data_IF_107338298831
#
_entry.id   IF_107338298831
#
_cell.length_a   1.000
_cell.length_b   1.000
_cell.length_c   1.000
_cell.angle_alpha   90.00
_cell.angle_beta   90.00
_cell.angle_gamma   90.00
#
_symmetry.space_group_name_H-M   'P 1'
#
loop_
_entity.id
_entity.type
_entity.pdbx_description
1 polymer ?
#
# COMPACT_ATOMS: atom_id res chain seq x y z
N UNK A 1 3.24 26.49 -15.15
CA UNK A 1 3.02 26.19 -16.83
C UNK A 1 3.19 25.05 -16.76
N UNK A 2 2.19 23.92 -17.04
CA UNK A 2 1.80 22.68 -17.34
C UNK A 2 1.50 22.93 -18.91
N UNK A 3 2.22 22.59 -19.89
CA UNK A 3 1.75 22.23 -20.90
C UNK A 3 1.28 21.26 -21.35
N UNK A 4 -0.45 20.96 -22.01
CA UNK A 4 -1.48 20.28 -22.19
C UNK A 4 -0.28 19.27 -23.56
N UNK A 5 -0.07 18.10 -23.41
CA UNK A 5 0.01 17.29 -24.25
C UNK A 5 -0.96 16.56 -24.91
N UNK A 6 -1.39 17.53 -25.75
CA UNK A 6 -2.85 17.23 -26.57
C UNK A 6 -2.42 15.86 -27.26
N UNK A 7 -3.33 14.75 -27.13
CA UNK A 7 -3.59 12.86 -27.88
C UNK A 7 -3.07 13.13 -28.88
N UNK A 8 -2.94 14.32 -29.85
CA UNK A 8 -2.94 14.06 -31.32
C UNK A 8 -1.58 14.01 -31.64
N UNK A 9 -0.36 13.45 -31.24
CA UNK A 9 0.62 12.99 -31.66
C UNK A 9 1.33 11.63 -31.52
N UNK A 10 0.09 10.75 -30.81
CA UNK A 10 1.04 9.39 -31.08
C UNK A 10 0.84 8.45 -32.12
N UNK A 11 1.88 8.61 -32.34
CA UNK A 11 2.36 7.38 -33.59
C UNK A 11 1.80 6.03 -33.04
N UNK A 12 1.54 5.30 -34.05
CA UNK A 12 0.80 3.61 -34.28
C UNK A 12 1.67 3.27 -33.36
N UNK A 13 1.20 2.34 -32.04
CA UNK A 13 1.68 1.62 -31.25
C UNK A 13 2.97 0.48 -32.22
N UNK A 14 4.24 0.57 -31.80
CA UNK A 14 5.15 -0.49 -32.92
C UNK A 14 5.11 -1.67 -31.68
N UNK A 15 5.37 -2.03 -30.56
CA UNK A 15 5.52 -2.75 -29.45
C UNK A 15 4.63 -3.48 -28.87
N UNK A 16 4.49 -4.63 -27.93
CA UNK A 16 3.56 -5.05 -26.88
C UNK A 16 3.53 -4.02 -25.83
N UNK A 17 4.44 -3.12 -25.65
CA UNK A 17 4.94 -2.64 -24.69
C UNK A 17 4.12 -0.95 -24.86
N UNK A 18 3.97 -0.62 -26.05
CA UNK A 18 3.91 0.40 -26.51
C UNK A 18 1.66 0.26 -26.75
N UNK A 19 1.19 -0.91 -26.75
CA UNK A 19 0.16 -1.25 -26.95
C UNK A 19 -0.73 -1.08 -25.74
N UNK A 20 0.48 -1.71 -24.79
CA UNK A 20 -0.09 -2.04 -23.07
C UNK A 20 0.10 -0.58 -22.31
N UNK A 21 0.71 0.59 -22.56
CA UNK A 21 0.98 1.42 -22.69
C UNK A 21 0.10 2.76 -22.55
N UNK A 22 -0.64 2.63 -23.65
CA UNK A 22 -1.65 3.31 -24.38
C UNK A 22 -3.15 2.76 -23.60
N UNK A 23 -3.06 1.30 -23.26
CA UNK A 23 -4.62 0.85 -23.09
C UNK A 23 -4.47 1.21 -21.52
N UNK A 24 -3.25 1.05 -21.00
CA UNK A 24 -3.19 1.77 -19.41
C UNK A 24 -3.59 3.16 -18.96
N UNK A 25 -2.66 4.05 -20.18
CA UNK A 25 -3.51 5.23 -20.22
C UNK A 25 -4.86 5.73 -20.38
N UNK A 26 -5.35 4.68 -21.36
CA UNK A 26 -6.80 4.99 -21.32
C UNK A 26 -7.74 4.69 -20.88
N UNK A 27 -7.72 3.51 -19.60
CA UNK A 27 -8.29 3.63 -18.47
C UNK A 27 -7.63 4.35 -17.08
N UNK A 28 -6.51 5.04 -16.93
CA UNK A 28 -6.34 5.57 -15.83
C UNK A 28 -6.98 7.03 -16.25
N UNK A 29 -6.79 7.87 -17.46
CA UNK A 29 -7.42 8.60 -17.42
C UNK A 29 -9.21 8.19 -17.90
N UNK A 30 -9.93 7.48 -17.67
CA UNK A 30 -11.33 7.45 -17.87
C UNK A 30 -11.56 7.24 -16.55
N UNK A 31 -10.81 6.69 -15.68
CA UNK A 31 -11.09 6.06 -14.10
C UNK A 31 -10.78 7.97 -13.13
N UNK A 32 -9.97 8.81 -14.16
CA UNK A 32 -9.33 10.09 -13.09
C UNK A 32 -10.58 10.98 -13.78
N UNK A 33 -11.12 10.66 -14.70
CA UNK A 33 -12.37 11.82 -15.29
C UNK A 33 -13.77 11.27 -14.74
N UNK A 34 -13.84 10.09 -13.95
CA UNK A 34 -15.48 9.45 -13.69
C UNK A 34 -15.61 10.12 -12.17
N UNK A 35 -17.25 10.71 -12.42
CA UNK A 35 -18.19 11.19 -11.63
C UNK A 35 -17.17 10.59 -9.74
N UNK A 36 -17.35 9.61 -9.74
CA UNK A 36 -17.16 8.85 -8.10
C UNK A 36 -15.86 8.32 -8.34
N UNK A 37 -14.75 8.84 -9.17
CA UNK A 37 -13.26 8.11 -9.40
C UNK A 37 -12.74 7.79 -7.89
N UNK A 38 -12.26 6.45 -7.92
CA UNK A 38 -11.26 6.17 -7.22
C UNK A 38 -10.49 6.33 -7.05
N UNK A 39 -9.53 6.97 -8.24
CA UNK A 39 -8.39 7.67 -8.46
C UNK A 39 -8.43 9.29 -8.18
N UNK A 40 -7.66 9.37 -7.54
CA UNK A 40 -7.11 11.07 -7.66
C UNK A 40 -6.34 11.95 -8.39
N UNK A 41 -4.81 10.84 -8.36
CA UNK A 41 -4.26 11.35 -9.06
C UNK A 41 -3.21 10.37 -9.24
N UNK A 42 -2.44 10.47 -10.70
CA UNK A 42 -1.41 9.68 -10.99
C UNK A 42 -0.07 10.08 -11.45
N UNK A 43 1.18 9.62 -11.42
CA UNK A 43 2.25 9.91 -12.39
C UNK A 43 2.27 9.42 -13.99
N UNK A 44 1.78 10.17 -14.90
CA UNK A 44 2.19 9.34 -16.28
C UNK A 44 3.72 8.58 -16.06
N UNK A 45 4.70 8.66 -15.54
CA UNK A 45 5.80 7.26 -15.09
C UNK A 45 5.47 5.99 -15.02
N UNK A 46 4.13 5.66 -13.64
CA UNK A 46 3.98 4.79 -13.02
C UNK A 46 3.36 3.86 -14.02
N UNK A 47 2.29 4.64 -15.18
CA UNK A 47 1.66 3.44 -16.28
C UNK A 47 3.08 2.84 -17.39
N UNK A 48 3.71 3.70 -17.56
CA UNK A 48 5.11 3.43 -18.21
C UNK A 48 5.68 1.80 -17.60
N UNK A 49 5.56 2.11 -16.09
CA UNK A 49 6.46 1.27 -15.53
C UNK A 49 5.48 0.28 -15.77
N UNK A 50 4.42 0.36 -14.94
CA UNK A 50 3.32 -0.92 -15.34
C UNK A 50 3.74 -1.83 -16.25
N UNK A 51 3.56 -0.89 -17.58
CA UNK A 51 3.60 -1.08 -18.99
C UNK A 51 4.83 -2.05 -19.61
N UNK A 52 5.61 -1.74 -18.89
CA UNK A 52 7.13 -2.52 -18.37
C UNK A 52 7.09 -3.99 -17.80
N UNK A 53 6.86 -4.02 -16.66
CA UNK A 53 6.18 -4.89 -15.27
C UNK A 53 5.36 -6.06 -17.00
N UNK A 54 4.47 -5.69 -17.14
CA UNK A 54 3.11 -6.21 -18.00
C UNK A 54 3.72 -6.43 -19.28
N UNK A 55 4.64 -6.18 -20.26
CA UNK A 55 5.28 -6.59 -21.53
C UNK A 55 6.51 -7.70 -20.99
N UNK A 56 6.95 -7.93 -19.95
CA UNK A 56 7.96 -8.74 -19.29
C UNK A 56 9.07 -7.95 -20.09
N UNK A 57 9.52 -6.16 -19.89
CA UNK A 57 10.36 -5.67 -20.51
C UNK A 57 11.66 -5.68 -18.80
N UNK A 58 10.50 -5.51 -17.94
CA UNK A 58 11.21 -5.74 -16.24
C UNK A 58 10.56 -7.37 -16.01
N UNK A 59 11.85 -7.80 -15.50
CA UNK A 59 11.90 -9.24 -15.26
C UNK A 59 12.27 -8.82 -13.52
N UNK A 60 11.94 -8.53 -12.95
CA UNK A 60 13.01 -8.52 -11.78
C UNK A 60 11.34 -8.43 -10.84
N UNK A 61 11.21 -8.99 -9.27
CA UNK A 61 10.77 -8.59 -8.26
C UNK A 61 9.78 -7.04 -8.61
N UNK A 62 8.58 -6.80 -8.70
CA UNK A 62 7.89 -5.80 -8.50
C UNK A 62 7.66 -5.30 -6.94
N UNK A 63 8.10 -4.33 -6.19
CA UNK A 63 7.81 -4.05 -4.76
C UNK A 63 6.60 -2.35 -4.94
N UNK A 64 5.75 -2.88 -4.10
CA UNK A 64 4.60 -2.12 -3.78
C UNK A 64 4.61 -1.65 -2.48
N UNK A 65 4.63 -0.16 -2.19
CA UNK A 65 4.17 0.54 -0.90
C UNK A 65 3.04 1.11 -0.99
N UNK A 66 2.16 0.55 -0.36
CA UNK A 66 0.69 1.29 0.40
C UNK A 66 0.95 2.25 1.68
N UNK A 67 0.63 3.38 1.57
CA UNK A 67 0.76 4.17 2.54
C UNK A 67 -0.56 5.00 3.24
N UNK A 68 -0.87 5.74 3.76
CA UNK A 68 -1.95 6.28 4.35
C UNK A 68 -2.54 6.86 5.87
N UNK A 69 -3.26 7.72 6.27
CA UNK A 69 -3.61 7.46 7.57
C UNK A 69 -4.42 6.67 7.89
N UNK A 70 -4.73 6.74 9.70
CA UNK A 70 -5.19 5.73 10.18
C UNK A 70 -6.93 5.53 9.70
N UNK A 71 -7.64 4.31 9.59
CA UNK A 71 -9.00 4.40 9.47
C UNK A 71 -9.36 5.05 7.57
N UNK A 72 -7.89 4.93 7.05
CA UNK A 72 -7.86 5.57 5.54
C UNK A 72 -8.41 4.69 4.20
N UNK A 73 -8.87 2.78 4.92
CA UNK A 73 -8.58 1.59 3.78
C UNK A 73 -7.69 1.24 3.18
N UNK A 74 -6.45 1.74 3.43
CA UNK A 74 -5.41 1.08 3.48
C UNK A 74 -5.11 -0.79 2.75
N UNK A 75 -5.05 -1.42 4.09
CA UNK A 75 -5.13 -2.57 4.30
C UNK A 75 -6.52 -3.19 3.54
N UNK A 76 -7.82 -2.59 2.91
CA UNK A 76 -8.57 -3.41 2.35
C UNK A 76 -8.38 -3.35 0.94
N UNK A 77 -7.70 -1.90 0.50
CA UNK A 77 -7.30 -1.76 -0.52
C UNK A 77 -5.97 -2.94 -1.12
N UNK A 78 -5.15 -2.94 -0.43
CA UNK A 78 -4.46 -4.12 0.02
C UNK A 78 -4.84 -5.34 -0.56
N UNK A 79 -5.42 -5.62 0.55
CA UNK A 79 -6.43 -7.29 0.50
C UNK A 79 -7.01 -7.44 -0.85
N UNK A 80 -7.64 -6.71 -1.49
CA UNK A 80 -8.26 -6.26 -2.39
C UNK A 80 -7.21 -6.54 -4.07
N UNK A 81 -5.83 -5.85 -3.67
CA UNK A 81 -4.85 -5.68 -4.53
C UNK A 81 -4.27 -6.89 -4.86
N UNK A 82 -4.15 -7.89 -3.29
CA UNK A 82 -3.51 -9.11 -3.38
C UNK A 82 -4.46 -10.45 -4.33
N UNK A 83 -5.78 -10.27 -3.33
CA UNK A 83 -6.88 -11.04 -3.65
C UNK A 83 -7.12 -11.55 -5.30
N UNK A 84 -6.84 -9.61 -6.35
CA UNK A 84 -7.30 -9.76 -7.66
C UNK A 84 -5.72 -10.15 -8.18
N UNK A 85 -4.50 -10.10 -7.44
CA UNK A 85 -3.32 -10.73 -8.61
C UNK A 85 -2.99 -11.87 -7.88
N UNK A 86 -3.62 -12.42 -6.83
CA UNK A 86 -3.11 -14.19 -6.97
C UNK A 86 -4.41 -15.04 -7.36
N UNK A 87 -5.60 -14.43 -8.16
CA UNK A 87 -6.58 -15.17 -8.57
C UNK A 87 -6.17 -15.22 -10.01
N UNK A 88 -5.43 -13.84 -10.62
CA UNK A 88 -5.19 -13.75 -11.96
C UNK A 88 -3.56 -14.70 -12.08
N UNK A 89 -2.54 -14.89 -10.89
CA UNK A 89 -2.01 -15.53 -11.14
C UNK A 89 -2.14 -17.25 -10.99
N UNK A 90 -3.33 -17.45 -10.33
CA UNK A 90 -3.75 -18.93 -10.31
C UNK A 90 -4.11 -19.34 -11.63
N UNK A 91 -4.77 -18.45 -12.76
CA UNK A 91 -5.21 -18.91 -14.47
C UNK A 91 -3.44 -18.98 -14.98
N UNK A 92 -2.66 -18.62 -14.42
CA UNK A 92 -1.11 -19.03 -15.04
C UNK A 92 -0.50 -20.19 -14.08
N UNK A 93 -0.96 -21.39 -13.71
CA UNK A 93 -0.44 -21.79 -12.44
C UNK A 93 0.85 -21.63 -11.44
N UNK A 94 1.15 -19.99 -11.66
CA UNK A 94 1.74 -19.09 -10.63
C UNK A 94 1.35 -19.33 -9.49
N UNK A 95 2.48 -19.88 -8.20
CA UNK A 95 1.91 -20.02 -7.04
C UNK A 95 2.37 -19.20 -6.19
N UNK A 96 2.31 -18.62 -4.99
CA UNK A 96 2.98 -17.61 -4.21
C UNK A 96 3.45 -16.58 -4.76
N UNK A 97 2.77 -16.28 -5.85
CA UNK A 97 2.77 -15.08 -6.43
C UNK A 97 3.02 -13.33 -5.66
N UNK A 98 2.49 -13.19 -4.53
CA UNK A 98 2.67 -12.30 -3.36
C UNK A 98 3.71 -12.57 -2.46
N UNK A 99 4.75 -11.84 -1.97
CA UNK A 99 4.68 -11.77 -0.64
C UNK A 99 4.53 -10.54 0.26
N UNK A 100 3.88 -10.45 1.43
CA UNK A 100 3.58 -9.19 2.11
C UNK A 100 4.11 -9.16 3.34
N UNK A 101 4.79 -7.51 3.29
CA UNK A 101 5.67 -7.69 4.45
C UNK A 101 4.56 -6.07 5.40
N UNK A 102 4.22 -6.68 6.64
CA UNK A 102 2.77 -5.65 7.02
C UNK A 102 4.33 -4.89 8.32
N UNK A 103 4.37 -3.36 7.95
CA UNK A 103 4.65 -2.15 8.87
C UNK A 103 4.34 -2.11 9.86
N UNK A 104 3.49 -2.83 10.13
CA UNK A 104 2.68 -2.69 11.73
C UNK A 104 3.43 -4.04 13.12
N UNK A 105 4.26 -5.36 11.93
CA UNK A 105 5.01 -6.05 12.51
C UNK A 105 6.50 -5.33 12.99
N UNK A 106 6.74 -4.46 12.27
CA UNK A 106 8.39 -3.82 12.85
C UNK A 106 8.35 -3.09 14.32
N UNK A 107 7.33 -2.59 15.04
CA UNK A 107 6.52 -2.11 16.25
C UNK A 107 7.81 -2.50 16.83
N UNK A 108 9.10 -1.55 17.47
CA UNK A 108 9.84 -1.75 18.85
C UNK A 108 8.76 -2.83 19.73
N UNK A 109 9.28 -3.72 20.64
CA UNK A 109 8.78 -4.62 22.17
C UNK A 109 8.55 -3.60 22.76
N UNK A 110 7.51 -3.34 22.97
CA UNK A 110 7.24 -2.23 24.13
C UNK A 110 6.21 -3.12 25.70
N UNK A 111 6.65 -4.27 25.48
CA UNK A 111 5.90 -5.48 26.19
C UNK A 111 6.01 -4.98 27.98
N UNK A 112 6.96 -4.97 28.32
CA UNK A 112 8.10 -4.24 29.59
C UNK A 112 7.26 -3.43 30.26
N UNK A 113 7.25 -2.01 29.26
CA UNK A 113 6.47 -0.54 29.50
C UNK A 113 4.92 -0.91 29.80
N UNK A 114 4.28 -2.00 28.84
CA UNK A 114 3.10 -2.28 29.65
C UNK A 114 2.58 -2.59 30.13
N UNK A 115 3.37 -3.68 30.65
CA UNK A 115 3.76 -4.65 32.02
C UNK A 115 3.59 -3.27 33.26
N UNK A 116 4.46 -2.74 33.32
CA UNK A 116 5.13 -1.42 34.25
C UNK A 116 3.72 -0.65 34.30
N UNK A 117 3.25 0.04 33.05
CA UNK A 117 2.14 1.14 33.43
C UNK A 117 0.57 -0.03 33.72
N UNK A 118 0.48 -1.12 33.47
CA UNK A 118 -0.38 -1.82 34.50
C UNK A 118 -1.64 -2.16 33.39
N UNK A 119 -1.34 -1.59 32.12
CA UNK A 119 -2.48 -1.91 31.05
C UNK A 119 -1.88 -1.21 29.73
N UNK A 120 -2.00 -0.88 28.54
CA UNK A 120 -2.47 -0.54 27.21
C UNK A 120 -2.62 0.49 27.15
N UNK A 121 -3.50 0.87 27.29
CA UNK A 121 -4.65 2.40 27.63
C UNK A 121 -3.36 3.15 28.24
N UNK A 122 -3.09 3.07 29.93
CA UNK A 122 -1.98 3.92 30.50
C UNK A 122 -0.81 4.00 29.53
N UNK A 123 0.09 3.21 29.32
CA UNK A 123 1.03 2.94 28.33
C UNK A 123 0.31 3.85 27.16
N UNK A 124 0.02 3.97 26.26
CA UNK A 124 -0.63 4.63 25.18
C UNK A 124 -0.75 6.20 25.51
N UNK A 125 -1.27 6.55 27.05
CA UNK A 125 -1.10 7.91 27.24
C UNK A 125 0.11 8.24 27.25
N UNK A 126 0.98 8.24 27.57
CA UNK A 126 2.61 8.49 27.94
C UNK A 126 3.54 8.08 26.47
N UNK A 127 3.17 7.29 26.12
CA UNK A 127 3.76 7.00 24.37
C UNK A 127 3.73 6.64 23.29
N UNK A 128 4.20 7.30 22.32
CA UNK A 128 3.51 7.98 21.13
C UNK A 128 3.79 6.99 19.71
N UNK A 129 2.76 5.92 19.60
CA UNK A 129 3.11 4.60 18.78
C UNK A 129 2.75 5.49 17.23
N UNK A 130 1.96 6.49 16.94
CA UNK A 130 2.19 7.18 15.98
C UNK A 130 3.06 7.79 15.28
N UNK A 131 4.37 7.59 15.50
CA UNK A 131 5.79 8.16 15.33
C UNK A 131 6.72 7.00 14.46
N UNK A 132 7.28 7.38 13.21
CA UNK A 132 8.27 6.55 12.49
C UNK A 132 9.24 5.94 13.42
N UNK A 133 9.66 6.74 14.13
CA UNK A 133 10.81 6.13 15.44
C UNK A 133 9.86 5.36 16.60
N UNK A 134 8.89 4.98 16.13
CA UNK A 134 7.98 3.42 17.31
C UNK A 134 8.15 2.00 16.44
N UNK A 135 8.65 2.34 15.61
CA UNK A 135 9.17 1.17 14.25
C UNK A 135 10.82 1.07 13.96
N UNK A 136 11.00 -0.25 13.55
CA UNK A 136 12.24 -0.59 13.33
C UNK A 136 12.23 -0.34 11.68
N UNK A 137 12.33 0.94 10.88
CA UNK A 137 11.70 0.98 9.66
C UNK A 137 13.15 0.87 8.84
N UNK A 138 14.33 0.56 9.61
CA UNK A 138 15.46 0.21 8.41
C UNK A 138 15.23 -1.55 8.51
N UNK A 139 15.26 -2.16 9.33
CA UNK A 139 14.86 -3.19 9.59
C UNK A 139 14.19 -3.90 8.66
N UNK A 140 12.87 -3.21 8.69
CA UNK A 140 12.12 -3.66 7.30
C UNK A 140 12.36 -3.30 6.12
N UNK A 141 13.05 -2.43 5.80
CA UNK A 141 13.97 -1.80 4.49
C UNK A 141 14.81 -2.70 3.92
N UNK A 142 15.66 -3.60 4.75
CA UNK A 142 16.60 -4.38 4.38
C UNK A 142 15.53 -5.85 4.04
N UNK A 143 14.71 -6.53 5.07
CA UNK A 143 13.71 -7.15 4.46
C UNK A 143 12.91 -7.19 3.15
N UNK A 144 12.76 -5.79 2.94
CA UNK A 144 12.20 -5.57 1.39
C UNK A 144 13.49 -6.05 0.62
N UNK A 145 14.54 -5.68 0.98
CA UNK A 145 15.45 -5.52 -0.13
C UNK A 145 15.97 -6.91 -0.17
N UNK A 146 16.14 -7.72 0.88
CA UNK A 146 16.47 -9.04 0.71
C UNK A 146 15.77 -10.17 -0.03
N UNK A 147 14.21 -9.58 0.02
CA UNK A 147 13.29 -10.40 -0.87
C UNK A 147 13.27 -10.07 -2.38
N UNK A 148 13.80 -8.72 -2.24
CA UNK A 148 13.87 -8.45 -3.84
C UNK A 148 15.10 -9.12 -4.05
N UNK A 149 15.79 -9.55 -4.10
CA UNK A 149 17.61 -10.18 -3.98
C UNK A 149 17.35 -11.31 -4.27
N UNK A 150 15.65 -11.70 -3.93
CA UNK A 150 15.62 -13.68 -4.22
C UNK A 150 16.44 -14.27 -2.78
N UNK A 151 16.46 -13.34 -1.68
CA UNK A 151 16.99 -13.98 -0.50
C UNK A 151 15.41 -14.37 0.60
N UNK A 152 15.42 -15.51 0.94
CA UNK A 152 14.33 -15.70 2.39
C UNK A 152 14.90 -14.90 3.33
N UNK A 153 13.86 -14.22 4.21
CA UNK A 153 14.29 -14.03 5.33
C UNK A 153 13.23 -14.28 6.31
N UNK A 154 13.40 -14.66 7.22
CA UNK A 154 12.45 -13.79 8.74
C UNK A 154 11.95 -12.72 9.16
N UNK A 155 10.50 -12.74 8.99
CA UNK A 155 9.82 -11.60 9.04
C UNK A 155 9.50 -11.50 10.52
N UNK A 156 9.43 -10.31 11.50
CA UNK A 156 8.90 -10.27 13.04
C UNK A 156 7.38 -10.23 12.90
N UNK A 157 6.92 -10.66 14.42
CA UNK A 157 5.10 -10.03 14.36
C UNK A 157 4.89 -9.57 15.25
N UNK A 158 4.38 -8.53 15.48
CA UNK A 158 3.52 -7.53 16.50
C UNK A 158 2.44 -7.90 17.09
N UNK A 159 2.41 -8.35 18.35
CA UNK A 159 0.89 -8.63 19.23
C UNK A 159 -0.23 -6.78 19.05
N UNK A 160 -0.57 -6.74 18.26
CA UNK A 160 -1.90 -6.19 18.05
C UNK A 160 -2.84 -6.00 18.98
N UNK A 161 -2.85 -7.09 19.96
CA UNK A 161 -3.92 -7.21 21.06
C UNK A 161 -3.41 -6.49 22.41
N UNK A 162 -2.94 -5.48 22.36
CA UNK A 162 -2.42 -5.03 23.53
C UNK A 162 -1.31 -5.38 24.60
N UNK A 163 -0.37 -6.15 24.11
CA UNK A 163 0.48 -6.27 25.00
C UNK A 163 1.99 -6.11 24.56
N UNK A 164 1.62 -4.77 23.22
CA UNK A 164 3.21 -4.70 22.30
C UNK A 164 4.31 -5.42 22.66
N UNK A 165 3.79 -6.57 22.78
CA UNK A 165 5.42 -7.44 22.27
C UNK A 165 5.38 -7.99 20.77
N UNK A 166 7.02 -7.98 20.31
CA UNK A 166 7.40 -8.47 19.36
C UNK A 166 7.72 -9.46 19.28
N UNK A 167 7.76 -10.69 18.17
CA UNK A 167 8.48 -12.06 17.90
C UNK A 167 9.45 -11.41 16.84
N UNK A 168 10.32 -11.53 17.57
CA UNK A 168 11.45 -11.29 16.11
C UNK A 168 11.51 -12.69 15.31
N UNK A 169 11.78 -12.83 14.63
CA UNK A 169 11.74 -14.46 13.33
C UNK A 169 10.95 -15.15 13.33
N UNK A 170 9.99 -14.45 13.54
CA UNK A 170 8.33 -14.98 13.53
C UNK A 170 8.41 -16.30 11.82
N UNK A 171 8.30 -15.59 11.25
CA UNK A 171 7.56 -15.90 9.84
C UNK A 171 8.76 -15.89 8.83
N UNK A 172 9.00 -17.21 8.40
CA UNK A 172 9.54 -17.17 6.83
C UNK A 172 9.09 -16.73 5.89
N UNK A 173 9.78 -15.85 5.36
CA UNK A 173 9.18 -15.54 4.13
C UNK A 173 9.88 -15.73 2.91
N UNK A 174 9.35 -16.46 1.91
CA UNK A 174 10.01 -16.50 0.90
C UNK A 174 9.92 -15.17 -0.39
N UNK A 175 11.31 -15.40 -1.56
CA UNK A 175 11.01 -14.36 -2.33
C UNK A 175 9.64 -14.30 -3.25
N UNK A 176 9.20 -13.75 -4.00
CA UNK A 176 8.08 -13.91 -4.54
C UNK A 176 8.21 -13.01 -6.16
N UNK A 177 7.10 -13.03 -7.06
CA UNK A 177 7.12 -11.80 -7.87
C UNK A 177 6.68 -10.77 -7.67
N UNK A 178 6.08 -10.26 -6.71
CA UNK A 178 5.43 -8.99 -6.23
C UNK A 178 5.86 -8.97 -4.71
N UNK A 179 6.35 -8.12 -4.19
CA UNK A 179 6.68 -7.59 -2.60
C UNK A 179 5.61 -6.54 -2.11
N UNK A 180 4.33 -6.41 -1.48
CA UNK A 180 3.82 -5.76 -0.80
C UNK A 180 3.90 -5.27 0.73
N UNK A 181 3.92 -3.96 0.29
CA UNK A 181 3.92 -3.39 2.18
C UNK A 181 3.14 -1.91 2.76
N UNK A 182 2.01 -2.21 3.18
CA UNK A 182 1.24 -1.55 4.32
C UNK A 182 1.45 -0.73 5.09
N UNK A 183 1.16 0.28 5.38
CA UNK A 183 1.51 0.79 6.90
C UNK A 183 1.45 2.47 6.78
N UNK A 184 1.17 2.74 7.76
CA UNK A 184 1.17 4.25 8.05
C UNK A 184 2.37 5.30 7.71
N UNK A 185 3.58 4.56 7.67
CA UNK A 185 5.33 4.64 7.44
C UNK A 185 5.76 4.51 6.35
N UNK A 186 5.16 3.32 5.69
CA UNK A 186 5.53 2.57 4.35
C UNK A 186 5.99 3.79 3.15
N UNK A 187 5.89 5.00 2.88
CA UNK A 187 6.25 6.06 2.31
C UNK A 187 7.12 6.93 3.27
N UNK A 188 7.76 6.99 4.23
CA UNK A 188 8.69 7.64 4.76
C UNK A 188 9.79 7.75 3.92
N UNK A 189 10.66 8.62 4.22
CA UNK A 189 12.44 8.83 3.52
C UNK A 189 12.98 7.34 3.87
N UNK A 190 12.87 6.59 5.31
CA UNK A 190 13.75 5.44 5.73
C UNK A 190 13.04 4.50 4.73
N UNK A 191 12.23 4.01 3.72
CA UNK A 191 11.54 3.18 3.36
C UNK A 191 11.00 2.98 1.82
N UNK A 192 10.63 4.26 1.61
CA UNK A 192 10.08 4.76 0.32
C UNK A 192 10.87 4.39 -1.19
N UNK A 193 12.41 4.57 -1.18
CA UNK A 193 13.13 3.40 -2.28
C UNK A 193 13.60 2.17 -2.41
N UNK A 194 12.46 1.33 -1.13
CA UNK A 194 12.21 -0.12 -1.10
C UNK A 194 11.58 -0.70 -2.42
N UNK A 195 10.48 0.80 -2.67
CA UNK A 195 9.47 0.53 -3.59
C UNK A 195 9.50 0.91 -5.17
N UNK A 196 9.18 0.38 -5.74
CA UNK A 196 8.91 0.58 -7.50
C UNK A 196 7.47 1.58 -7.73
N UNK A 197 6.41 0.78 -7.03
CA UNK A 197 5.32 1.30 -6.85
C UNK A 197 4.86 2.14 -5.44
N UNK A 198 4.55 3.33 -5.39
CA UNK A 198 4.11 4.20 -4.12
C UNK A 198 2.54 4.46 -4.19
N UNK A 199 1.82 3.77 -3.56
CA UNK A 199 0.54 4.15 -3.70
C UNK A 199 0.02 5.12 -2.19
N UNK A 200 -0.44 5.93 -1.93
CA UNK A 200 -0.97 6.62 -0.94
C UNK A 200 -2.37 6.48 -0.96
N UNK A 201 -3.35 6.07 -0.13
CA UNK A 201 -4.98 6.39 0.48
C UNK A 201 -5.50 7.42 1.12
N UNK A 202 -5.76 8.57 0.24
CA UNK A 202 -6.10 9.85 0.76
C UNK A 202 -7.80 9.21 1.41
N UNK A 203 -8.13 9.95 2.58
CA UNK A 203 -9.48 9.95 2.48
C UNK A 203 -10.04 10.96 2.95
N UNK A 204 -11.50 11.65 3.04
CA UNK A 204 -12.09 12.02 3.75
C UNK A 204 -12.33 12.31 5.04
N UNK A 205 -11.27 13.42 5.60
CA UNK A 205 -11.95 13.82 7.29
C UNK A 205 -13.20 13.30 8.24
N UNK A 206 -14.19 13.33 6.97
CA UNK A 206 -15.19 12.83 8.25
C UNK A 206 -15.16 11.65 8.24
N UNK A 207 -15.37 10.66 6.91
CA UNK A 207 -15.45 9.10 6.68
C UNK A 207 -13.84 8.80 7.89
N UNK A 208 -13.08 9.20 7.81
CA UNK A 208 -12.10 8.73 8.31
C UNK A 208 -12.42 8.63 10.02
N UNK A 209 -12.91 9.72 10.50
CA UNK A 209 -13.56 10.10 11.97
C UNK A 209 -14.40 9.14 12.10
N UNK A 210 -15.51 8.89 11.46
CA UNK A 210 -16.16 7.67 11.49
C UNK A 210 -16.07 6.03 11.75
N UNK A 211 -15.24 5.83 10.53
CA UNK A 211 -14.40 4.45 10.80
C UNK A 211 -13.57 4.94 12.04
N UNK A 212 -12.63 5.70 12.34
CA UNK A 212 -12.00 5.72 13.88
C UNK A 212 -13.30 5.26 14.62
N UNK A 213 -14.00 5.94 14.81
CA UNK A 213 -14.82 5.69 16.60
C UNK A 213 -15.93 4.19 15.61
N UNK A 214 -16.18 3.75 14.81
CA UNK A 214 -16.46 2.43 14.83
C UNK A 214 -15.39 1.11 15.27
N UNK A 215 -14.29 1.61 15.35
CA UNK A 215 -13.08 0.85 15.37
C UNK A 215 -12.50 1.11 17.27
N UNK A 216 -12.48 2.30 17.23
CA UNK A 216 -12.60 2.61 18.78
C UNK A 216 -13.54 1.59 19.72
N UNK A 217 -14.72 1.63 19.25
CA UNK A 217 -15.41 0.60 19.82
C UNK A 217 -15.31 -0.76 20.10
N UNK A 218 -14.69 -1.51 18.80
CA UNK A 218 -14.59 -2.50 18.18
C UNK A 218 -13.54 -2.81 19.10
N UNK A 219 -12.14 -2.50 19.65
CA UNK A 219 -11.43 -1.86 20.45
C UNK A 219 -11.44 -1.56 21.59
N UNK A 220 -12.92 -1.62 22.55
CA UNK A 220 -12.78 -0.72 24.17
C UNK A 220 -12.08 0.36 24.44
N UNK A 221 -11.86 1.24 23.75
CA UNK A 221 -10.95 2.37 23.91
C UNK A 221 -11.70 3.49 24.62
N UNK A 222 -13.22 3.28 25.16
CA UNK A 222 -13.78 4.23 25.57
C UNK A 222 -13.26 5.62 25.71
N UNK A 223 -13.19 5.89 27.30
CA UNK A 223 -13.12 7.72 27.10
C UNK A 223 -11.77 8.55 26.26
N UNK A 224 -10.93 7.50 26.20
CA UNK A 224 -9.47 7.31 25.61
C UNK A 224 -9.64 7.80 24.03
N UNK A 225 -10.65 7.82 23.05
CA UNK A 225 -10.99 7.25 21.60
C UNK A 225 -10.64 9.32 21.10
N UNK A 226 -11.03 9.95 21.99
CA UNK A 226 -10.74 11.31 21.54
C UNK A 226 -9.72 11.76 21.48
N UNK A 227 -9.12 11.26 22.54
CA UNK A 227 -7.16 11.81 22.83
C UNK A 227 -6.62 11.14 21.53
N UNK A 228 -6.69 9.83 21.35
CA UNK A 228 -6.14 8.94 20.67
C UNK A 228 -6.04 9.32 19.41
N UNK A 229 -7.64 9.76 18.91
CA UNK A 229 -8.01 10.44 17.49
C UNK A 229 -7.11 11.28 17.27
N UNK A 230 -7.66 13.02 18.17
CA UNK A 230 -6.60 14.10 18.49
C UNK A 230 -4.97 13.65 17.91
N UNK A 231 -4.42 12.60 18.95
CA UNK A 231 -3.10 12.63 18.59
C UNK A 231 -2.73 12.07 17.16
N UNK A 232 -3.13 10.60 17.29
CA UNK A 232 -3.15 10.26 15.90
C UNK A 232 -3.48 10.95 14.27
N UNK A 233 -4.36 12.37 14.47
CA UNK A 233 -3.85 13.27 13.16
C UNK A 233 -3.14 14.40 13.73
N UNK A 234 -2.69 14.76 14.73
CA UNK A 234 -1.71 15.66 14.91
C UNK A 234 -0.18 15.08 14.29
N UNK A 235 0.07 13.82 14.10
CA UNK A 235 0.90 12.89 14.00
C UNK A 235 1.02 12.60 12.35
N UNK A 236 0.02 12.30 11.93
CA UNK A 236 -0.50 11.84 10.78
C UNK A 236 -0.38 13.32 9.63
N UNK A 237 -0.52 14.88 10.38
CA UNK A 237 -0.13 15.89 9.61
C UNK A 237 1.34 15.82 9.24
N UNK A 238 2.42 15.66 10.32
CA UNK A 238 3.72 15.82 10.28
C UNK A 238 4.33 14.30 9.68
N UNK A 239 3.90 13.44 9.69
CA UNK A 239 4.39 12.44 9.44
C UNK A 239 3.97 11.49 7.75
N UNK A 240 2.52 11.39 7.96
CA UNK A 240 2.08 10.50 7.17
C UNK A 240 1.46 11.41 5.76
N UNK A 241 0.95 12.68 5.90
CA UNK A 241 0.50 13.24 5.10
C UNK A 241 1.33 13.86 4.18
N UNK A 242 2.56 14.20 4.14
CA UNK A 242 3.80 14.90 3.51
C UNK A 242 3.98 13.44 1.94
N UNK A 243 4.04 12.44 2.80
CA UNK A 243 4.10 11.13 2.27
C UNK A 243 3.19 11.05 1.08
N UNK A 244 2.20 11.93 0.98
CA UNK A 244 1.58 11.67 -0.12
C UNK A 244 2.20 12.42 -1.73
N UNK A 245 3.29 13.17 -1.14
CA UNK A 245 3.56 13.94 -2.59
C UNK A 245 5.18 12.60 -3.14
N UNK A 246 5.31 10.97 -1.89
CA UNK A 246 6.17 10.63 -2.75
C UNK A 246 5.40 9.43 -3.31
N UNK A 247 4.25 9.69 -3.73
CA UNK A 247 3.32 8.10 -3.92
C UNK A 247 3.35 8.54 -5.64
N UNK A 248 3.02 7.52 -6.68
CA UNK A 248 3.05 7.54 -8.08
C UNK A 248 1.75 7.96 -8.23
N UNK A 249 0.49 6.87 -7.28
CA UNK A 249 -0.29 7.00 -7.66
C UNK A 249 -1.52 7.52 -6.05
N UNK A 250 -2.49 8.53 -6.15
CA UNK A 250 -3.16 8.53 -4.68
C UNK A 250 -4.52 7.98 -5.13
N UNK A 251 -4.72 7.35 -4.29
CA UNK A 251 -6.44 6.56 -4.10
C UNK A 251 -7.06 7.40 -3.50
N UNK A 252 -8.55 7.27 -3.68
CA UNK A 252 -9.71 7.58 -2.39
C UNK A 252 -10.21 6.45 -1.88
N UNK A 253 -9.61 6.43 -0.51
CA UNK A 253 -9.85 5.59 0.79
C UNK A 253 -11.50 5.72 1.01
N UNK A 254 -12.10 6.74 0.61
CA UNK A 254 -13.61 6.87 0.75
C UNK A 254 -14.44 5.99 -0.62
N UNK A 255 -14.11 5.64 -1.57
CA UNK A 255 -14.66 4.81 -2.69
C UNK A 255 -15.25 3.95 -2.13
N UNK A 256 -15.77 2.88 -3.04
CA UNK A 256 -16.69 1.85 -2.64
C UNK A 256 -16.02 0.99 -3.48
N UNK A 257 -15.69 -0.28 -2.77
CA UNK A 257 -14.66 -1.37 -2.67
C UNK A 257 -15.08 -2.18 -4.50
N UNK A 258 -16.12 -2.26 -4.72
CA UNK A 258 -16.38 -2.64 -6.09
C UNK A 258 -15.41 -1.76 -6.92
N UNK A 259 -15.43 -0.47 -6.82
CA UNK A 259 -15.04 -0.03 -7.71
C UNK A 259 -13.64 -0.19 -7.67
N UNK A 260 -12.81 0.12 -7.17
CA UNK A 260 -11.60 -1.04 -7.04
C UNK A 260 -11.02 -2.08 -7.49
N UNK A 261 -11.94 -3.31 -7.00
CA UNK A 261 -11.72 -4.39 -7.86
C UNK A 261 -12.02 -4.28 -9.61
N UNK A 262 -13.18 -3.67 -9.41
CA UNK A 262 -13.77 -3.39 -11.05
C UNK A 262 -11.95 -2.20 -12.26
N UNK A 263 -11.67 -1.63 -11.24
CA UNK A 263 -10.18 -0.85 -11.96
C UNK A 263 -9.31 -2.16 -12.26
N UNK A 264 -8.92 -2.53 -10.89
CA UNK A 264 -7.81 -4.11 -11.24
C UNK A 264 -8.04 -4.31 -12.07
N UNK A 265 -9.73 -5.19 -12.62
CA UNK A 265 -9.72 -5.71 -13.21
C UNK A 265 -9.63 -5.56 -14.56
N UNK A 266 -10.08 -3.96 -14.72
CA UNK A 266 -9.72 -3.29 -15.87
C UNK A 266 -7.92 -3.53 -16.35
N UNK A 267 -6.99 -2.90 -15.68
CA UNK A 267 -6.00 -3.31 -15.82
C UNK A 267 -5.48 -5.22 -16.31
N UNK A 268 -5.58 -5.98 -15.43
CA UNK A 268 -5.69 -7.52 -15.55
C UNK A 268 -6.16 -7.58 -16.82
N UNK A 269 -7.19 -6.98 -17.55
CA UNK A 269 -8.72 -7.78 -18.76
C UNK A 269 -7.02 -7.35 -19.48
N UNK A 270 -6.43 -5.74 -19.83
CA UNK A 270 -5.55 -5.71 -20.86
C UNK A 270 -4.33 -6.59 -21.08
N UNK A 271 -4.15 -7.36 -19.87
CA UNK A 271 -2.97 -8.24 -20.29
C UNK A 271 -3.54 -9.44 -21.17
N UNK A 272 -5.14 -10.25 -20.63
CA UNK A 272 -6.00 -11.03 -21.13
C UNK A 272 -5.94 -10.95 -23.06
N UNK A 273 -6.65 -8.89 -23.22
CA UNK A 273 -6.47 -9.17 -24.24
C UNK A 273 -5.22 -9.09 -25.21
N UNK A 274 -4.46 -8.91 -25.06
CA UNK A 274 -2.64 -8.82 -25.42
C UNK A 274 -1.89 -9.97 -25.34
N UNK A 275 -2.63 -10.90 -24.96
CA UNK A 275 -1.76 -12.11 -24.71
C UNK A 275 -2.55 -13.21 -25.29
N UNK A 276 -3.31 -13.05 -25.41
CA UNK A 276 -4.16 -14.10 -26.17
C UNK A 276 -4.74 -13.68 -27.41
N UNK A 277 -4.66 -12.18 -27.68
CA UNK A 277 -5.21 -12.50 -29.24
C UNK A 277 -4.75 -12.61 -30.10
N UNK A 278 -3.23 -13.13 -30.00
CA UNK A 278 -2.48 -12.98 -30.76
C UNK A 278 -1.97 -14.36 -31.09
N UNK A 279 -3.01 -15.26 -30.23
CA UNK A 279 -2.76 -16.77 -30.74
C UNK A 279 -3.84 -17.18 -31.61
#
# INVERSE_FOLDING_TARGET
MLQNITTSQITKPTTLNDKIERYLYDIFEKELNAKDSILISYTPFVVKKIAAYLSGRIKMPASIGIAGETASGKSTITMDLIDTIESFAAEFDIKDAITRVNTDDYYYDRSEMVKAAGSFSEFAKNYDLDVPQALELELMYKHIKELLSGKATYLPKYDMSGTAKRFDNHTLAKPSKIIISEGLFTLTEKVKDAFDFKIYVEIDEKIKKDRFYVRAKERDLGDSADIIYKNANEKADVYIKPCKKQADIVLSGSADRIKYKNFLNKIIAVIHELYFSEI
#
